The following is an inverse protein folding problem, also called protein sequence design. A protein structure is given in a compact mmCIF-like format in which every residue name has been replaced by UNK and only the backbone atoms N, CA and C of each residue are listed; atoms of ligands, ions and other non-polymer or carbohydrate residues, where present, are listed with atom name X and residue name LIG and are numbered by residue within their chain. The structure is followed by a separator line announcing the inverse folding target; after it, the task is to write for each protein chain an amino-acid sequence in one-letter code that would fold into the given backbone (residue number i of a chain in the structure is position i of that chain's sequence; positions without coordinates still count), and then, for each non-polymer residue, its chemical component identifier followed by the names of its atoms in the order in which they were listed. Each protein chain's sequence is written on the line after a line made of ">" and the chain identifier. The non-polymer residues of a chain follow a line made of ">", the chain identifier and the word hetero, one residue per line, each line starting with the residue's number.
data_IF_877276544673
#
_entry.id   IF_877276544673
#
_cell.length_a   1.000
_cell.length_b   1.000
_cell.length_c   1.000
_cell.angle_alpha   90.00
_cell.angle_beta   90.00
_cell.angle_gamma   90.00
#
_symmetry.space_group_name_H-M   'P 1'
#
loop_
_entity.id
_entity.type
_entity.pdbx_description
1 polymer ?
#
# COMPACT_ATOMS: atom_id res chain seq x y z
N UNK A 1 9.55 -12.14 -5.43
CA UNK A 1 10.14 -11.40 -4.60
C UNK A 1 8.88 -11.25 -3.86
N UNK A 2 8.47 -11.10 -2.40
CA UNK A 2 7.14 -11.20 -1.90
C UNK A 2 7.30 -9.85 -0.87
N UNK A 3 8.58 -8.68 -1.05
CA UNK A 3 8.68 -8.17 -0.12
C UNK A 3 7.58 -6.66 -0.50
N UNK A 4 7.68 -6.84 -1.71
CA UNK A 4 6.88 -5.70 -2.31
C UNK A 4 5.54 -5.82 -1.72
N UNK A 5 4.96 -6.89 -2.09
CA UNK A 5 3.65 -7.37 -1.82
C UNK A 5 3.72 -7.36 -0.32
N UNK A 6 4.37 -7.59 0.41
CA UNK A 6 4.17 -7.50 1.90
C UNK A 6 4.08 -5.86 2.13
N UNK A 7 4.43 -5.12 1.52
CA UNK A 7 4.59 -3.53 2.03
C UNK A 7 3.57 -2.88 1.41
N UNK A 8 3.08 -3.50 -0.14
CA UNK A 8 2.04 -3.12 -0.79
C UNK A 8 0.39 -3.15 0.20
N UNK A 9 0.09 -4.72 0.97
CA UNK A 9 -0.52 -5.16 1.85
C UNK A 9 -0.76 -4.26 3.08
N UNK A 10 0.20 -3.82 3.69
CA UNK A 10 0.22 -3.19 4.95
C UNK A 10 -0.16 -1.93 4.90
N UNK A 11 0.46 -0.98 3.44
CA UNK A 11 0.13 0.16 2.84
C UNK A 11 -1.56 0.52 2.58
N UNK A 12 -2.19 -0.84 2.09
CA UNK A 12 -3.59 -0.31 1.95
C UNK A 12 -4.93 -0.20 2.79
N UNK A 13 -6.07 -0.04 2.80
CA UNK A 13 -7.04 0.07 3.94
C UNK A 13 -7.09 -1.04 4.63
N UNK A 14 -7.13 -0.79 6.16
CA UNK A 14 -7.23 -2.25 6.86
C UNK A 14 -8.18 -2.29 7.11
N UNK A 15 -8.64 -3.68 6.43
CA UNK A 15 -9.91 -4.55 6.05
C UNK A 15 -10.09 -5.73 6.80
N UNK A 16 -10.97 -6.49 6.92
CA UNK A 16 -11.18 -7.58 7.20
C UNK A 16 -10.17 -9.11 7.32
N UNK A 17 -9.83 -8.63 6.03
CA UNK A 17 -8.73 -9.57 5.34
C UNK A 17 -7.45 -9.93 5.91
N UNK A 18 -6.73 -8.38 6.38
CA UNK A 18 -6.11 -8.74 7.35
C UNK A 18 -5.85 -8.97 8.44
N UNK A 19 -7.60 -8.95 9.49
CA UNK A 19 -7.01 -9.88 10.18
C UNK A 19 -7.32 -11.25 10.42
N UNK A 20 -8.17 -11.37 9.72
CA UNK A 20 -8.56 -12.99 9.43
C UNK A 20 -7.23 -14.02 8.67
N UNK A 21 -6.34 -13.33 8.21
CA UNK A 21 -5.16 -13.88 6.94
C UNK A 21 -3.93 -13.76 8.01
N UNK A 22 -3.92 -13.06 8.94
CA UNK A 22 -2.50 -12.14 10.19
C UNK A 22 -1.69 -12.96 9.98
N UNK A 23 -1.66 -14.16 9.93
CA UNK A 23 -0.32 -15.50 10.22
C UNK A 23 0.08 -15.71 8.81
N UNK A 24 -0.57 -15.63 7.96
CA UNK A 24 0.07 -15.60 6.73
C UNK A 24 1.17 -14.48 6.66
N UNK A 25 0.35 -13.33 7.57
CA UNK A 25 1.54 -12.29 6.84
C UNK A 25 2.39 -12.34 7.76
N UNK A 26 2.46 -12.84 9.38
CA UNK A 26 3.79 -12.88 9.83
C UNK A 26 4.46 -13.97 9.41
N UNK A 27 4.12 -14.96 8.54
CA UNK A 27 4.96 -16.06 8.14
C UNK A 27 5.85 -15.53 6.82
N UNK A 28 5.09 -14.83 6.03
CA UNK A 28 5.50 -14.07 4.46
C UNK A 28 6.77 -12.82 5.24
N UNK A 29 6.40 -12.44 6.67
CA UNK A 29 7.49 -11.23 6.55
C UNK A 29 8.84 -12.65 7.37
N UNK A 30 8.66 -13.44 7.93
CA UNK A 30 9.65 -14.25 8.44
C UNK A 30 10.46 -15.10 7.68
N UNK A 31 9.59 -15.01 6.61
CA UNK A 31 10.10 -16.19 4.91
C UNK A 31 10.83 -14.67 4.26
N UNK A 32 11.14 -13.83 4.34
CA UNK A 32 11.86 -12.65 3.68
C UNK A 32 12.74 -13.24 3.65
N UNK A 33 14.00 -12.59 2.75
CA UNK A 33 14.97 -13.04 2.07
C UNK A 33 16.09 -11.49 2.08
N UNK A 34 15.38 -10.91 1.74
CA UNK A 34 15.72 -9.21 0.94
C UNK A 34 15.51 -8.67 2.03
N UNK A 35 14.62 -8.42 3.41
CA UNK A 35 14.50 -7.88 4.07
C UNK A 35 16.12 -7.62 5.35
N UNK A 36 16.35 -6.80 5.55
CA UNK A 36 17.46 -7.10 6.93
C UNK A 36 16.39 -7.36 8.27
N UNK A 37 17.16 -7.93 9.20
CA UNK A 37 16.14 -8.54 10.10
C UNK A 37 15.74 -7.48 10.82
N UNK A 38 16.43 -6.52 10.95
CA UNK A 38 16.27 -5.39 12.15
C UNK A 38 14.39 -4.96 11.52
N UNK A 39 14.57 -4.46 9.99
CA UNK A 39 13.03 -4.31 9.08
C UNK A 39 12.18 -5.29 9.85
N UNK A 40 12.60 -6.44 8.92
CA UNK A 40 11.10 -7.89 8.88
C UNK A 40 11.00 -7.62 11.04
N UNK A 41 11.56 -7.40 11.79
CA UNK A 41 10.82 -7.41 13.08
C UNK A 41 10.62 -6.49 13.37
N UNK A 42 10.98 -4.68 12.82
CA UNK A 42 9.84 -3.83 13.07
C UNK A 42 8.38 -3.85 11.97
N UNK A 43 8.40 -4.66 11.50
CA UNK A 43 7.29 -5.33 10.39
C UNK A 43 6.69 -6.28 11.58
N UNK A 44 6.74 -6.94 11.81
CA UNK A 44 6.20 -8.00 12.76
C UNK A 44 5.68 -7.57 14.15
N UNK A 45 6.67 -6.33 14.72
CA UNK A 45 5.79 -5.69 16.00
C UNK A 45 4.95 -4.57 15.25
N UNK A 46 4.54 -4.24 13.96
CA UNK A 46 3.89 -2.94 13.46
C UNK A 46 2.64 -4.26 13.09
N UNK A 47 2.64 -5.18 12.51
CA UNK A 47 1.73 -5.98 12.45
C UNK A 47 1.13 -6.72 13.21
N UNK A 48 1.57 -7.14 13.90
CA UNK A 48 0.93 -7.52 15.35
C UNK A 48 -0.21 -6.44 16.03
N UNK A 49 0.64 -5.29 16.40
CA UNK A 49 0.50 -3.78 17.45
C UNK A 49 -0.91 -3.65 16.26
N UNK A 50 -0.95 -3.32 14.92
CA UNK A 50 -1.90 -3.38 14.02
C UNK A 50 -2.91 -4.23 14.10
N UNK A 51 -2.95 -5.57 14.01
CA UNK A 51 -3.88 -6.49 14.15
C UNK A 51 -4.73 -6.94 15.72
N UNK A 52 -4.12 -6.22 16.57
CA UNK A 52 -4.44 -6.73 18.12
C UNK A 52 -5.19 -5.32 18.43
N UNK A 53 -5.37 -4.06 17.44
CA UNK A 53 -6.08 -2.66 17.51
C UNK A 53 -7.77 -3.35 17.01
N UNK A 54 -9.09 -2.47 17.80
CA UNK A 54 -10.19 -2.46 17.00
C UNK A 54 -9.82 -2.30 15.75
N UNK A 55 -11.04 -2.57 14.71
CA UNK A 55 -10.68 -2.56 12.89
C UNK A 55 -10.92 -1.23 12.98
N UNK A 56 -12.08 -0.72 13.50
CA UNK A 56 -12.63 0.65 13.42
C UNK A 56 -11.64 1.96 13.43
N UNK A 57 -10.80 1.78 14.76
CA UNK A 57 -9.68 2.68 15.42
C UNK A 57 -8.72 2.65 14.27
N UNK A 58 -7.84 1.19 13.73
CA UNK A 58 -6.81 1.26 12.73
C UNK A 58 -7.64 1.72 11.61
N UNK A 59 -8.91 1.85 11.35
CA UNK A 59 -9.45 2.03 9.90
C UNK A 59 -9.28 3.56 10.36
N UNK A 60 -9.80 4.29 11.35
CA UNK A 60 -9.56 5.92 11.49
C UNK A 60 -8.14 6.02 11.94
N UNK A 61 -7.03 5.29 12.15
CA UNK A 61 -6.15 6.29 12.26
C UNK A 61 -5.33 6.09 10.62
N UNK A 62 -5.17 4.73 10.05
CA UNK A 62 -5.06 5.28 7.86
C UNK A 62 -5.88 6.09 7.58
N UNK A 63 -6.90 6.54 7.72
CA UNK A 63 -7.79 7.62 7.28
C UNK A 63 -7.44 9.26 8.06
N UNK A 64 -6.45 9.29 9.24
CA UNK A 64 -6.15 10.08 9.47
C UNK A 64 -4.68 10.37 9.18
N UNK A 65 -4.10 9.54 8.41
CA UNK A 65 -2.69 9.19 8.34
C UNK A 65 -2.40 9.49 6.59
N UNK A 66 -3.38 9.07 6.24
CA UNK A 66 -3.49 8.86 4.09
C UNK A 66 -4.38 9.74 3.88
N UNK A 67 -5.08 9.84 4.49
CA UNK A 67 -6.73 10.68 3.99
C UNK A 67 -6.84 12.26 3.68
N UNK A 68 -5.38 12.54 5.01
CA UNK A 68 -6.12 14.11 5.67
C UNK A 68 -5.38 14.99 4.86
N UNK A 69 -4.26 14.52 3.85
CA UNK A 69 -3.57 15.54 2.92
C UNK A 69 -2.46 15.26 1.99
N UNK A 70 -1.90 15.75 1.60
CA UNK A 70 -1.01 15.28 0.50
C UNK A 70 0.38 15.31 0.85
N UNK A 71 0.89 15.31 1.96
CA UNK A 71 2.16 15.09 2.66
C UNK A 71 2.45 13.64 3.03
N UNK A 72 1.34 13.02 3.33
CA UNK A 72 1.56 11.44 3.37
C UNK A 72 0.45 10.49 2.78
N UNK A 73 -0.30 11.44 1.42
CA UNK A 73 -0.94 10.61 0.23
C UNK A 73 0.18 9.56 -0.16
N UNK A 74 -0.80 8.31 -0.46
CA UNK A 74 -0.60 7.46 -1.44
C UNK A 74 -0.65 7.05 -2.95
N UNK A 75 -1.13 8.61 -2.81
CA UNK A 75 -0.80 8.50 -4.74
C UNK A 75 0.15 9.82 -5.05
N UNK A 76 0.98 8.75 -5.86
CA UNK A 76 2.46 9.47 -6.00
C UNK A 76 2.18 10.46 -7.03
N UNK A 77 1.23 10.84 -8.09
CA UNK A 77 1.46 12.04 -8.74
C UNK A 77 0.93 13.18 -7.96
N UNK A 78 0.26 12.85 -6.66
CA UNK A 78 -0.61 14.14 -5.73
C UNK A 78 1.35 14.85 -5.46
N UNK A 79 1.79 14.25 -5.24
CA UNK A 79 3.65 14.39 -4.69
C UNK A 79 4.44 15.40 -5.39
N UNK A 80 4.42 14.56 -7.08
CA UNK A 80 5.34 15.09 -8.16
C UNK A 80 4.37 16.11 -8.98
N UNK A 81 2.64 15.77 -9.49
CA UNK A 81 2.04 17.40 -9.67
C UNK A 81 1.25 18.01 -9.84
N UNK A 82 0.87 17.54 -7.93
CA UNK A 82 0.43 18.70 -7.45
C UNK A 82 -1.26 18.38 -8.43
N UNK A 83 -1.78 19.91 -8.29
CA UNK A 83 -2.79 19.79 -8.62
C UNK A 83 -2.72 20.56 -10.48
N UNK A 84 -1.84 20.21 -11.45
CA UNK A 84 -1.34 20.21 -12.46
C UNK A 84 -2.05 19.38 -13.54
N UNK A 85 -2.23 20.36 -14.81
CA UNK A 85 -2.47 19.41 -15.61
C UNK A 85 -2.44 18.20 -16.07
N UNK A 86 -1.12 18.50 -15.84
CA UNK A 86 0.00 17.38 -16.35
C UNK A 86 0.13 16.51 -15.06
N UNK A 87 -0.29 15.96 -14.88
CA UNK A 87 -1.33 15.19 -13.32
C UNK A 87 -2.11 14.07 -14.61
N UNK A 88 -2.73 14.62 -15.28
CA UNK A 88 -4.07 13.57 -15.76
C UNK A 88 -3.00 12.85 -17.13
N UNK A 89 -2.36 13.73 -17.64
CA UNK A 89 -1.46 12.97 -18.60
C UNK A 89 -0.35 11.89 -18.07
N UNK A 90 -0.04 12.62 -17.18
CA UNK A 90 0.98 11.42 -16.13
C UNK A 90 -0.16 9.79 -15.88
N UNK A 91 -1.83 9.62 -15.66
CA UNK A 91 -2.28 8.95 -15.19
C UNK A 91 -2.31 7.96 -16.45
N UNK A 92 -2.49 8.90 -17.72
CA UNK A 92 -2.56 8.33 -19.57
C UNK A 92 -1.32 7.52 -18.69
N UNK A 93 -0.32 7.86 -19.44
CA UNK A 93 0.74 7.34 -19.41
C UNK A 93 1.45 6.33 -18.53
N UNK A 94 1.11 6.12 -17.51
CA UNK A 94 1.09 5.06 -16.74
C UNK A 94 0.25 3.65 -16.79
N UNK A 95 -0.74 4.11 -16.53
CA UNK A 95 -1.82 3.16 -17.29
C UNK A 95 -1.80 2.25 -18.94
N UNK A 96 -1.03 3.12 -19.74
CA UNK A 96 -0.36 2.71 -21.34
C UNK A 96 0.69 1.51 -20.66
N UNK A 97 1.35 2.27 -19.86
CA UNK A 97 2.44 1.28 -19.21
C UNK A 97 1.91 0.07 -18.60
N UNK A 98 0.95 0.06 -17.62
CA UNK A 98 0.75 -1.42 -17.32
C UNK A 98 -0.11 -2.11 -18.21
N UNK A 99 -0.58 -1.78 -19.30
CA UNK A 99 -1.18 -2.15 -20.37
C UNK A 99 -0.49 -3.24 -21.75
N UNK A 100 0.76 -2.31 -21.90
CA UNK A 100 1.65 -2.67 -22.38
C UNK A 100 2.84 -3.81 -22.10
N UNK A 101 2.89 -4.37 -20.44
CA UNK A 101 3.07 -5.35 -20.06
C UNK A 101 1.90 -5.89 -19.34
N UNK A 102 0.55 -5.88 -19.54
CA UNK A 102 -0.41 -7.25 -19.36
C UNK A 102 -0.89 -7.23 -18.35
N UNK A 103 -1.18 -5.86 -17.25
CA UNK A 103 -1.85 -5.52 -16.11
C UNK A 103 -2.76 -5.16 -16.40
N UNK A 104 -4.20 -5.39 -16.27
CA UNK A 104 -5.29 -4.81 -16.65
C UNK A 104 -6.02 -4.30 -15.09
N UNK A 105 -6.13 -2.73 -14.61
CA UNK A 105 -6.56 -2.31 -13.72
C UNK A 105 -7.87 -2.59 -13.73
N UNK A 106 -9.14 -2.91 -12.54
CA UNK A 106 -9.76 -2.50 -12.69
C UNK A 106 -10.71 -1.09 -12.38
N UNK A 107 -11.60 -0.57 -13.20
CA UNK A 107 -12.21 0.66 -13.04
C UNK A 107 -12.35 1.50 -11.88
N UNK A 108 -11.69 0.92 -10.34
CA UNK A 108 -12.32 1.19 -8.93
C UNK A 108 -10.66 1.89 -8.71
N UNK A 109 -9.93 1.28 -9.24
CA UNK A 109 -8.48 1.80 -8.62
C UNK A 109 -7.24 3.14 -9.50
N UNK A 110 -7.17 3.78 -8.65
CA UNK A 110 -5.82 4.83 -9.69
C UNK A 110 -4.75 4.40 -9.59
N UNK A 111 -4.25 4.48 -10.88
CA UNK A 111 -2.75 3.68 -11.26
C UNK A 111 -2.36 4.11 -10.21
N UNK A 112 -1.72 5.99 -10.13
CA UNK A 112 -0.66 6.28 -9.16
C UNK A 112 -0.87 5.89 -7.79
N UNK A 113 -1.95 5.13 -7.15
CA UNK A 113 -2.11 4.48 -5.76
C UNK A 113 -0.73 3.81 -5.52
N UNK A 114 0.08 4.23 -4.71
CA UNK A 114 0.99 3.30 -4.32
C UNK A 114 0.90 2.14 -3.93
N UNK A 115 0.49 1.18 -2.97
CA UNK A 115 0.03 -0.37 -3.42
C UNK A 115 -0.24 -0.94 -4.17
N UNK A 116 -0.46 -0.25 -5.21
CA UNK A 116 -1.03 -1.15 -6.96
C UNK A 116 0.45 -0.79 -7.59
N UNK A 117 1.38 0.12 -7.08
CA UNK A 117 2.49 0.44 -8.14
C UNK A 117 3.46 -0.61 -7.24
N UNK A 118 3.61 -1.36 -6.14
CA UNK A 118 4.42 -1.97 -5.65
C UNK A 118 4.60 -3.59 -6.11
#
# INVERSE_FOLDING_TARGET
>A
MIELVIVSRLLEYPDAALWQHQQEMFEAIAASKNLPKEDAHALGIFLRDLTTMDPLDAQAQYSELFDRGRATSLLLFEHVHGESRDRGQAMVDLLAQYEQHGLQLNSRELPDHLPLYL
#
